data_IF_002737070133
#
_entry.id   IF_002737070133
#
_cell.length_a   1.000
_cell.length_b   1.000
_cell.length_c   1.000
_cell.angle_alpha   90.00
_cell.angle_beta   90.00
_cell.angle_gamma   90.00
#
_symmetry.space_group_name_H-M   'P 1'
#
loop_
_entity.id
_entity.type
_entity.pdbx_description
1 polymer ?
#
# COMPACT_ATOMS: atom_id res chain seq x y z
N UNK A 1 9.19 -13.03 10.39
CA UNK A 1 8.98 -12.15 9.76
C UNK A 1 9.10 -11.75 8.41
N UNK A 2 8.40 -11.58 7.24
CA UNK A 2 8.54 -11.23 5.94
C UNK A 2 9.12 -9.62 5.73
N UNK A 3 9.49 -9.49 4.53
CA UNK A 3 9.70 -7.99 3.95
C UNK A 3 8.87 -7.98 2.73
N UNK A 4 8.18 -6.70 2.67
CA UNK A 4 7.89 -6.24 1.69
C UNK A 4 7.83 -4.93 1.18
N UNK A 5 7.94 -4.37 -0.12
CA UNK A 5 8.06 -3.59 -0.59
C UNK A 5 6.95 -2.43 -1.04
N UNK A 6 6.80 -1.45 -0.34
CA UNK A 6 5.62 -0.66 -0.71
C UNK A 6 5.94 0.23 -1.14
N UNK A 7 5.18 1.07 -2.40
CA UNK A 7 5.71 1.32 -3.58
C UNK A 7 4.43 2.72 -3.61
N UNK A 8 4.73 4.49 -3.84
CA UNK A 8 3.60 5.19 -3.33
C UNK A 8 3.58 5.95 -4.72
N UNK A 9 2.46 6.68 -5.27
CA UNK A 9 2.40 7.28 -6.71
C UNK A 9 1.72 8.24 -6.45
N UNK A 10 1.38 9.28 -7.04
CA UNK A 10 0.81 9.91 -7.34
C UNK A 10 0.89 11.38 -6.34
N UNK A 11 0.12 11.90 -5.33
CA UNK A 11 -0.20 12.71 -4.62
C UNK A 11 -0.10 12.24 -3.17
N UNK A 12 -0.53 10.58 -3.12
CA UNK A 12 0.34 9.96 -1.90
C UNK A 12 1.65 9.88 -1.55
N UNK A 13 2.55 10.13 -2.85
CA UNK A 13 3.97 9.96 -2.91
C UNK A 13 4.21 11.51 -2.12
N UNK A 14 3.74 12.22 -2.74
CA UNK A 14 3.75 13.44 -2.11
C UNK A 14 3.46 14.16 -0.64
N UNK A 15 2.51 13.38 -0.27
CA UNK A 15 2.35 13.61 0.93
C UNK A 15 3.14 12.77 2.08
N UNK A 16 3.55 11.24 1.79
CA UNK A 16 4.47 10.59 2.51
C UNK A 16 5.94 10.90 2.53
N UNK A 17 5.59 12.16 1.47
CA UNK A 17 7.59 12.56 1.45
C UNK A 17 8.75 11.13 1.37
N UNK A 18 7.79 10.25 0.50
CA UNK A 18 8.70 8.79 -0.01
C UNK A 18 7.30 8.24 -0.97
N UNK A 19 9.27 7.77 -2.15
CA UNK A 19 8.82 6.81 -3.14
C UNK A 19 8.16 5.20 -2.70
N UNK A 20 9.09 5.10 -1.86
CA UNK A 20 8.70 3.60 -1.18
C UNK A 20 9.48 3.68 -0.01
N UNK A 21 9.21 2.22 0.50
CA UNK A 21 9.41 1.63 1.91
C UNK A 21 9.38 0.25 1.84
N UNK A 22 10.65 -0.44 2.53
CA UNK A 22 10.50 -1.68 2.54
C UNK A 22 9.50 -1.55 4.42
N UNK A 23 8.76 -2.36 4.29
CA UNK A 23 7.94 -3.25 5.61
C UNK A 23 8.53 -4.20 5.67
N UNK A 24 8.19 -4.73 7.23
CA UNK A 24 8.59 -6.00 8.10
C UNK A 24 7.51 -6.33 8.63
N UNK A 25 6.76 -6.74 7.82
CA UNK A 25 5.37 -7.80 8.48
C UNK A 25 5.26 -9.47 9.17
N UNK A 26 4.14 -9.08 9.55
CA UNK A 26 4.17 -10.79 10.03
C UNK A 26 3.80 -11.83 8.80
N UNK A 27 4.28 -12.82 9.21
CA UNK A 27 3.74 -14.06 7.89
C UNK A 27 2.23 -14.47 8.51
N UNK A 28 1.63 -14.03 7.30
CA UNK A 28 0.51 -14.28 7.25
C UNK A 28 -0.59 -13.06 7.21
N UNK A 29 0.23 -11.89 7.60
CA UNK A 29 -0.41 -10.45 7.25
C UNK A 29 -1.11 -9.95 5.78
N UNK A 30 -2.11 -9.85 6.38
CA UNK A 30 -2.82 -9.47 5.00
C UNK A 30 -3.06 -8.04 4.57
N UNK A 31 -3.13 -8.09 3.49
CA UNK A 31 -3.16 -6.31 2.66
C UNK A 31 -3.86 -5.59 3.55
N UNK A 32 -4.95 -6.08 3.73
CA UNK A 32 -5.54 -5.02 4.61
C UNK A 32 -4.72 -4.04 5.87
N UNK A 33 -4.30 -4.88 6.33
CA UNK A 33 -3.38 -4.09 7.76
C UNK A 33 -2.20 -3.30 7.15
N UNK A 34 -2.19 -3.74 5.83
CA UNK A 34 -0.57 -3.06 5.35
C UNK A 34 -1.60 -1.22 5.04
N UNK A 35 -2.76 -1.52 4.04
CA UNK A 35 -3.71 -0.67 3.76
C UNK A 35 -3.87 0.59 4.81
N UNK A 36 -4.39 -0.18 5.78
CA UNK A 36 -4.93 0.78 6.83
C UNK A 36 -3.62 1.15 7.65
N UNK A 37 -2.48 0.90 7.90
CA UNK A 37 -0.99 1.38 8.54
C UNK A 37 -0.83 3.08 7.52
N UNK A 38 -0.94 2.43 6.39
CA UNK A 38 -0.91 3.70 5.18
C UNK A 38 -1.72 4.56 5.57
N UNK A 39 -2.90 4.68 5.69
CA UNK A 39 -4.40 5.52 5.40
C UNK A 39 -3.91 6.15 7.00
N UNK A 40 -3.92 5.54 8.00
CA UNK A 40 -3.48 6.44 9.02
C UNK A 40 -2.50 7.30 8.76
N UNK A 41 -1.86 7.12 8.16
CA UNK A 41 -0.59 7.89 7.73
C UNK A 41 -1.02 9.25 7.06
N UNK A 42 -1.63 9.23 6.31
CA UNK A 42 -2.26 10.22 5.76
C UNK A 42 -3.96 10.95 5.45
N UNK A 43 -3.90 10.44 7.18
CA UNK A 43 -5.58 10.67 7.93
C UNK A 43 -6.80 9.85 7.70
N UNK A 44 -6.77 9.21 6.85
CA UNK A 44 -7.90 8.29 6.68
C UNK A 44 -8.39 8.93 5.65
N UNK A 45 -8.55 9.66 5.22
CA UNK A 45 -9.54 10.40 4.13
C UNK A 45 -8.95 10.11 2.60
N UNK A 46 -8.14 9.06 2.40
CA UNK A 46 -8.02 8.90 1.02
C UNK A 46 -8.51 6.97 0.43
N UNK A 47 -8.80 6.94 -0.79
CA UNK A 47 -9.32 5.88 -1.08
C UNK A 47 -8.01 5.57 -2.18
N UNK A 48 -7.67 4.42 -1.99
CA UNK A 48 -6.39 3.63 -2.29
C UNK A 48 -6.79 3.05 -3.82
N UNK A 49 -5.78 2.62 -4.96
CA UNK A 49 -6.05 1.73 -5.65
C UNK A 49 -4.77 0.86 -5.29
N UNK A 50 -4.88 -0.15 -5.29
CA UNK A 50 -3.37 -1.15 -4.68
C UNK A 50 -3.20 -2.07 -6.08
N UNK A 51 -1.87 -1.97 -6.59
CA UNK A 51 -1.81 -3.38 -7.02
C UNK A 51 -0.30 -4.40 -6.28
N UNK A 52 -0.56 -5.48 -6.12
CA UNK A 52 0.56 -6.39 -5.51
C UNK A 52 0.87 -7.10 -6.84
N UNK A 53 2.47 -7.10 -6.99
CA UNK A 53 3.49 -7.80 -8.21
C UNK A 53 2.78 -7.29 -9.18
N UNK A 54 2.14 -6.41 -9.90
CA UNK A 54 1.92 -5.62 -11.07
C UNK A 54 0.09 -5.94 -11.50
N UNK A 55 -0.51 -6.59 -10.55
CA UNK A 55 -1.87 -6.29 -10.75
C UNK A 55 -2.76 -6.22 -9.73
N UNK A 56 -3.78 -5.59 -10.10
CA UNK A 56 -4.64 -4.81 -9.21
C UNK A 56 -5.39 -5.44 -8.60
N UNK A 57 -5.42 -5.33 -7.09
CA UNK A 57 -6.13 -6.29 -5.94
C UNK A 57 -7.13 -5.14 -5.87
N UNK A 58 -8.66 -5.56 -5.65
CA UNK A 58 -9.57 -5.20 -5.10
C UNK A 58 -9.78 -6.48 -3.51
N UNK A 59 -9.42 -7.50 -3.59
CA UNK A 59 -9.95 -7.82 -2.15
C UNK A 59 -8.62 -7.84 -1.08
N UNK A 60 -8.75 -7.20 -0.38
CA UNK A 60 -7.86 -6.82 0.61
C UNK A 60 -7.50 -7.67 2.06
N UNK A 61 -8.30 -8.80 1.72
CA UNK A 61 -8.49 -9.76 2.55
C UNK A 61 -7.39 -11.24 2.06
N UNK A 62 -6.60 -10.58 0.98
CA UNK A 62 -5.34 -11.49 0.57
C UNK A 62 -4.13 -11.40 1.53
N UNK A 63 -3.34 -12.44 1.50
CA UNK A 63 -2.71 -12.51 2.69
C UNK A 63 -1.67 -12.06 1.55
N UNK A 64 -0.14 -11.45 2.42
CA UNK A 64 0.74 -10.66 1.59
C UNK A 64 2.32 -12.07 1.48
N UNK A 65 2.84 -12.17 0.53
CA UNK A 65 4.12 -12.89 0.34
C UNK A 65 5.03 -12.26 0.88
N UNK A 66 6.32 -12.67 1.15
CA UNK A 66 7.78 -12.42 1.15
C UNK A 66 8.08 -11.76 -0.22
N UNK A 67 8.78 -11.05 -0.21
CA UNK A 67 9.14 -9.97 -1.61
C UNK A 67 8.33 -8.92 -2.33
N UNK A 68 7.36 -9.38 -1.83
CA UNK A 68 5.69 -8.43 -2.78
C UNK A 68 6.26 -7.51 -2.92
N UNK A 69 5.61 -6.49 -3.94
CA UNK A 69 6.23 -5.07 -4.08
C UNK A 69 4.30 -5.00 -4.09
N UNK A 70 4.21 -3.99 -3.56
CA UNK A 70 2.89 -3.35 -3.51
C UNK A 70 2.72 -1.76 -4.10
N UNK A 71 2.36 -1.60 -4.75
CA UNK A 71 2.06 -0.20 -5.14
C UNK A 71 0.21 0.15 -4.92
N UNK A 72 0.65 1.18 -4.19
CA UNK A 72 -0.73 2.17 -3.16
C UNK A 72 -0.31 3.56 -4.48
N UNK A 73 -1.77 3.84 -4.70
CA UNK A 73 -2.23 4.95 -5.42
C UNK A 73 -3.29 5.51 -4.68
N UNK A 74 -3.43 7.10 -4.94
CA UNK A 74 -4.87 7.57 -4.60
C UNK A 74 -5.33 8.40 -6.16
N UNK A 75 -6.51 7.69 -6.78
CA UNK A 75 -7.10 8.06 -8.05
C UNK A 75 -6.81 9.96 -7.42
N UNK A 76 -6.77 10.13 -8.68
CA UNK A 76 -6.74 11.83 -9.25
C UNK A 76 -8.23 12.09 -9.09
N UNK A 77 -8.77 12.89 -8.12
CA UNK A 77 -10.08 13.59 -7.94
C UNK A 77 -9.54 14.39 -9.32
N UNK A 78 -10.51 14.49 -9.64
CA UNK A 78 -10.40 16.06 -11.21
C UNK A 78 -11.03 17.16 -10.18
N UNK A 79 -10.03 17.54 -9.23
CA UNK A 79 -10.47 18.71 -8.98
C UNK A 79 -9.47 19.17 -8.03
#
# INVERSE_FOLDING_TARGET
>A
MIKVTLEFAGQLATELGMTSKVLEVEKGAKLKSIVEEVDKRTGGRHMFLVSVDNEQVVDYNRVVDENSEILLLTPMSGG
#
